data_IF_636292559313
#
_entry.id   IF_636292559313
#
_cell.length_a   1.000
_cell.length_b   1.000
_cell.length_c   1.000
_cell.angle_alpha   90.00
_cell.angle_beta   90.00
_cell.angle_gamma   90.00
#
_symmetry.space_group_name_H-M   'P 1'
#
loop_
_entity.id
_entity.type
_entity.pdbx_description
1 polymer ?
#
# COMPACT_ATOMS: atom_id res chain seq x y z
N UNK A 1 33.72 13.11 20.96
CA UNK A 1 34.66 13.35 19.95
C UNK A 1 34.39 13.39 18.66
N UNK A 2 34.89 14.55 17.97
CA UNK A 2 34.67 14.27 16.82
C UNK A 2 35.32 13.74 15.61
N UNK A 3 34.83 12.47 15.26
CA UNK A 3 35.21 11.34 14.34
C UNK A 3 36.22 12.05 13.01
N UNK A 4 35.92 13.62 12.62
CA UNK A 4 36.73 13.93 11.66
C UNK A 4 37.86 14.51 11.98
N UNK A 5 37.69 15.56 12.91
CA UNK A 5 38.81 16.11 13.62
C UNK A 5 39.22 14.83 14.29
N UNK A 6 39.26 13.57 15.25
CA UNK A 6 39.98 13.16 16.08
C UNK A 6 40.16 13.56 17.53
N UNK A 7 39.94 15.11 17.96
CA UNK A 7 39.59 15.52 18.92
C UNK A 7 38.48 15.51 19.98
N UNK A 8 39.10 15.70 21.33
CA UNK A 8 37.79 16.18 22.21
C UNK A 8 37.35 17.57 22.23
N UNK A 9 36.59 17.83 21.02
CA UNK A 9 35.76 18.41 20.05
C UNK A 9 35.39 19.78 21.28
N UNK A 10 35.99 21.20 21.09
CA UNK A 10 35.31 22.59 21.67
C UNK A 10 33.65 22.26 21.41
N UNK A 11 32.80 22.30 21.98
CA UNK A 11 30.87 22.30 21.90
C UNK A 11 31.08 23.52 21.25
N UNK A 12 31.53 24.45 20.88
CA UNK A 12 30.62 25.26 20.06
C UNK A 12 31.35 24.79 18.29
N UNK A 13 31.86 23.92 17.87
CA UNK A 13 32.13 23.33 16.83
C UNK A 13 30.94 22.35 16.51
N UNK A 14 30.04 21.70 17.40
CA UNK A 14 29.13 20.96 17.47
C UNK A 14 27.47 21.05 16.79
N UNK A 15 26.69 20.87 15.92
CA UNK A 15 25.54 21.08 15.45
C UNK A 15 24.68 21.68 15.97
N UNK A 16 24.38 20.67 17.41
CA UNK A 16 23.38 20.99 18.36
C UNK A 16 23.39 22.02 19.15
N UNK A 17 24.80 22.87 19.00
CA UNK A 17 25.21 24.02 19.65
C UNK A 17 25.04 25.70 18.56
N UNK A 18 25.55 25.12 17.52
CA UNK A 18 25.30 26.10 16.00
C UNK A 18 24.06 26.53 15.30
N UNK A 19 23.43 25.40 15.62
CA UNK A 19 22.12 25.26 14.44
C UNK A 19 20.47 25.16 15.32
N UNK A 20 19.86 26.67 15.07
CA UNK A 20 18.59 25.90 15.73
C UNK A 20 17.80 25.34 15.53
N UNK A 21 18.23 24.22 14.22
CA UNK A 21 17.42 23.29 13.56
C UNK A 21 18.47 21.82 13.40
N UNK A 22 18.32 20.99 13.81
CA UNK A 22 19.30 20.13 13.63
C UNK A 22 18.53 18.24 13.39
N UNK A 23 19.31 17.85 12.97
CA UNK A 23 18.55 16.01 13.18
C UNK A 23 19.60 14.96 14.17
N UNK A 24 19.21 14.14 14.47
CA UNK A 24 19.66 13.20 15.56
C UNK A 24 19.43 12.18 14.91
N UNK A 25 20.83 10.87 15.41
CA UNK A 25 20.52 9.94 14.79
C UNK A 25 19.76 8.88 16.29
N UNK A 26 18.61 8.91 16.25
CA UNK A 26 18.23 7.98 17.33
C UNK A 26 18.45 6.93 17.76
N UNK A 27 19.29 6.69 18.71
CA UNK A 27 19.48 5.27 19.85
C UNK A 27 18.47 4.41 19.82
N UNK A 28 19.20 3.33 20.27
CA UNK A 28 18.16 2.14 20.41
C UNK A 28 17.44 2.19 21.51
N UNK A 29 17.49 2.72 22.71
CA UNK A 29 16.22 3.28 23.79
C UNK A 29 14.88 3.51 23.10
N UNK A 30 15.06 4.51 21.96
CA UNK A 30 14.18 4.88 21.83
C UNK A 30 13.17 4.25 20.57
N UNK A 31 13.69 2.93 20.13
CA UNK A 31 13.25 2.04 19.42
C UNK A 31 12.13 0.77 20.17
N UNK A 32 11.03 0.61 20.08
CA UNK A 32 10.01 -0.37 20.65
C UNK A 32 10.25 -1.46 19.67
N UNK A 33 10.04 -1.55 18.09
CA UNK A 33 10.62 -2.26 17.55
C UNK A 33 11.80 -1.84 16.66
N UNK A 34 12.67 -2.75 15.69
CA UNK A 34 13.38 -2.59 15.00
C UNK A 34 12.54 -1.51 13.85
N UNK A 35 13.22 -0.68 12.99
CA UNK A 35 12.36 0.60 11.99
C UNK A 35 12.16 -0.95 10.91
N UNK A 36 10.56 -0.50 10.51
CA UNK A 36 9.76 -1.45 9.65
C UNK A 36 10.44 -0.93 8.07
N UNK A 37 9.87 -2.11 7.26
CA UNK A 37 10.17 -1.51 6.20
C UNK A 37 8.90 -0.56 5.47
N UNK A 38 9.45 0.42 4.73
CA UNK A 38 7.96 0.77 3.89
C UNK A 38 6.85 0.07 2.89
N UNK A 39 6.08 0.36 3.56
CA UNK A 39 4.85 -0.53 2.96
C UNK A 39 4.24 0.43 2.43
N UNK A 40 3.28 0.15 1.25
CA UNK A 40 2.63 0.92 0.31
C UNK A 40 1.45 -0.09 -0.78
N UNK A 41 -0.16 0.32 0.34
CA UNK A 41 -1.20 -0.77 0.02
C UNK A 41 -2.11 0.16 -0.78
N UNK A 42 -2.52 -0.26 -2.23
CA UNK A 42 -3.14 0.72 -3.40
C UNK A 42 -4.25 0.01 -2.75
N UNK A 43 -5.76 0.28 -2.54
CA UNK A 43 -6.84 -0.19 -2.65
C UNK A 43 -7.50 0.45 -3.71
N UNK A 44 -8.21 0.08 -4.65
CA UNK A 44 -8.50 0.22 -6.31
C UNK A 44 -10.16 0.20 -5.51
N UNK A 45 -10.66 1.29 -6.22
CA UNK A 45 -12.59 1.07 -6.08
C UNK A 45 -12.59 0.68 -8.09
N UNK A 46 -13.42 -0.99 -8.04
CA UNK A 46 -13.38 -1.70 -9.61
C UNK A 46 -15.16 -1.81 -9.83
N UNK A 47 -15.53 -0.97 -9.12
CA UNK A 47 -17.24 -0.63 -9.20
C UNK A 47 -17.69 -0.11 -10.79
N UNK A 48 -18.90 -0.45 -11.05
CA UNK A 48 -19.52 0.39 -12.59
C UNK A 48 -19.06 1.32 -12.80
N UNK A 49 -19.34 2.27 -11.52
CA UNK A 49 -18.73 3.73 -12.03
C UNK A 49 -17.16 4.32 -12.00
N UNK A 50 -16.71 3.46 -11.54
CA UNK A 50 -14.64 3.18 -11.19
C UNK A 50 -14.38 3.00 -12.98
N UNK A 51 -15.29 2.06 -13.58
CA UNK A 51 -14.61 1.54 -14.76
C UNK A 51 -15.03 2.48 -15.91
N UNK A 52 -16.68 2.89 -15.74
CA UNK A 52 -17.12 3.58 -16.35
C UNK A 52 -16.50 5.47 -17.08
N UNK A 53 -15.59 5.83 -15.64
CA UNK A 53 -14.59 7.06 -15.10
C UNK A 53 -13.57 6.86 -16.42
N UNK A 54 -12.91 5.68 -16.56
CA UNK A 54 -11.81 5.02 -17.14
C UNK A 54 -10.67 5.43 -16.33
N UNK A 55 -11.03 6.14 -15.02
CA UNK A 55 -9.95 6.40 -13.97
C UNK A 55 -8.70 4.91 -13.63
N UNK A 56 -9.26 3.57 -13.35
CA UNK A 56 -8.49 2.68 -13.52
C UNK A 56 -6.71 2.30 -14.31
N UNK A 57 -7.57 2.41 -15.65
CA UNK A 57 -6.40 2.30 -16.80
C UNK A 57 -5.63 3.70 -16.26
N UNK A 58 -5.54 5.07 -16.18
CA UNK A 58 -4.70 5.60 -15.78
C UNK A 58 -3.96 5.57 -14.46
N UNK A 59 -4.75 5.21 -13.52
CA UNK A 59 -4.50 4.99 -12.22
C UNK A 59 -3.16 3.85 -12.34
N UNK A 60 -3.81 2.52 -12.67
CA UNK A 60 -2.42 1.69 -12.64
C UNK A 60 -1.30 1.98 -13.78
N UNK A 61 -1.06 2.90 -14.16
CA UNK A 61 -0.23 3.24 -15.68
C UNK A 61 0.60 4.36 -14.48
N UNK A 62 -0.20 5.18 -13.58
CA UNK A 62 0.72 5.85 -13.12
C UNK A 62 1.12 5.34 -12.08
N UNK A 63 0.88 4.36 -11.18
CA UNK A 63 1.48 3.84 -10.14
C UNK A 63 2.38 3.10 -10.87
N UNK A 64 2.37 2.39 -11.93
CA UNK A 64 3.78 1.73 -12.82
C UNK A 64 4.89 2.64 -13.21
N UNK A 65 4.39 3.84 -13.74
CA UNK A 65 5.66 4.66 -14.11
C UNK A 65 5.74 5.33 -12.71
N UNK A 66 5.18 4.96 -11.67
CA UNK A 66 5.88 5.65 -10.45
C UNK A 66 6.64 5.09 -9.30
N UNK A 67 6.76 3.75 -9.43
CA UNK A 67 6.72 2.62 -8.82
C UNK A 67 7.92 2.46 -8.32
N UNK A 68 9.53 3.17 -9.27
CA UNK A 68 10.43 3.27 -8.64
C UNK A 68 10.88 4.54 -7.98
N UNK A 69 9.90 5.31 -8.35
CA UNK A 69 10.34 6.45 -7.33
C UNK A 69 9.78 6.99 -5.78
N UNK A 70 8.81 5.74 -5.34
CA UNK A 70 8.27 5.57 -4.02
C UNK A 70 9.69 5.08 -3.46
N UNK A 71 9.19 6.24 -1.93
CA UNK A 71 10.30 5.71 -0.83
C UNK A 71 10.47 4.56 -0.71
N UNK A 72 11.80 4.33 -0.08
CA UNK A 72 11.96 3.02 0.71
C UNK A 72 13.14 2.53 0.24
N UNK A 73 13.79 2.04 0.91
CA UNK A 73 14.85 1.09 1.17
C UNK A 73 14.87 -0.46 0.43
N UNK A 74 15.48 -1.61 0.11
CA UNK A 74 15.34 -2.58 -0.51
C UNK A 74 14.11 -3.24 -0.12
N UNK A 75 13.90 -3.23 1.03
CA UNK A 75 12.84 -3.68 1.86
C UNK A 75 11.85 -3.13 1.31
N UNK A 76 11.09 -2.07 0.90
CA UNK A 76 10.02 -1.67 -0.07
C UNK A 76 9.27 -2.51 0.02
N UNK A 77 8.03 -2.95 0.44
CA UNK A 77 6.81 -3.40 -0.70
C UNK A 77 5.57 -2.77 -0.66
N UNK A 78 4.68 -3.67 -1.49
CA UNK A 78 3.62 -3.38 -1.95
C UNK A 78 2.70 -4.28 -1.82
N UNK A 79 1.34 -4.03 -1.85
CA UNK A 79 -0.01 -4.88 -2.25
C UNK A 79 -1.10 -3.81 -2.97
N UNK A 80 -2.10 -4.68 -3.37
CA UNK A 80 -2.80 -4.45 -3.86
C UNK A 80 -3.83 -4.79 -3.88
N UNK A 81 -5.40 -4.44 -3.20
CA UNK A 81 -6.45 -4.82 -3.07
C UNK A 81 -7.73 -4.06 -4.19
N UNK A 82 -8.59 -4.78 -5.10
CA UNK A 82 -9.36 -4.28 -5.28
C UNK A 82 -10.74 -4.55 -4.92
N UNK A 83 -11.81 -3.62 -4.76
CA UNK A 83 -12.99 -3.67 -4.30
C UNK A 83 -14.44 -3.17 -5.23
N UNK A 84 -15.83 -3.79 -4.58
CA UNK A 84 -16.71 -3.54 -5.35
C UNK A 84 -18.06 -4.13 -4.20
N UNK A 85 -18.48 -4.52 -4.86
CA UNK A 85 -19.56 -5.48 -3.93
C UNK A 85 -18.81 -6.67 -3.04
N UNK A 86 -17.48 -6.69 -3.60
CA UNK A 86 -16.66 -7.80 -2.94
C UNK A 86 -15.08 -7.54 -2.76
N UNK A 87 -14.37 -8.06 -1.79
CA UNK A 87 -13.04 -7.19 -2.09
C UNK A 87 -11.80 -8.39 -2.51
N UNK A 88 -11.30 -7.86 -3.69
CA UNK A 88 -10.35 -8.61 -4.37
C UNK A 88 -8.81 -8.70 -4.24
N UNK A 89 -8.03 -9.79 -3.20
CA UNK A 89 -6.88 -9.82 -3.22
C UNK A 89 -6.29 -10.40 -4.01
N UNK A 90 -4.72 -9.86 -4.38
CA UNK A 90 -3.83 -10.22 -5.15
C UNK A 90 -2.45 -10.99 -4.53
N UNK A 91 -2.16 -12.47 -5.23
CA UNK A 91 -1.68 -13.10 -4.69
C UNK A 91 -0.27 -12.93 -5.54
N UNK A 92 0.80 -12.43 -5.04
CA UNK A 92 2.30 -12.19 -5.89
C UNK A 92 3.30 -13.41 -5.43
N UNK A 93 3.24 -14.68 -5.73
CA UNK A 93 4.21 -15.76 -4.78
C UNK A 93 5.10 -15.81 -6.43
N UNK A 94 6.89 -15.87 -5.32
CA UNK A 94 7.98 -15.92 -6.60
C UNK A 94 7.18 -17.53 -6.97
N UNK A 95 8.11 -18.00 -8.04
CA UNK A 95 7.34 -18.67 -9.04
C UNK A 95 6.44 -19.00 -9.96
N UNK A 96 4.98 -17.77 -9.37
CA UNK A 96 4.22 -17.73 -9.76
C UNK A 96 4.41 -17.20 -11.83
N UNK A 97 4.18 -17.28 -12.68
CA UNK A 97 4.23 -16.53 -14.15
C UNK A 97 3.04 -15.48 -14.19
N UNK A 98 2.22 -15.26 -13.35
CA UNK A 98 1.15 -14.79 -13.38
C UNK A 98 0.85 -14.07 -11.41
N UNK A 99 0.16 -12.83 -11.51
CA UNK A 99 -0.76 -12.63 -10.37
C UNK A 99 -2.04 -13.05 -10.01
N UNK A 100 -2.34 -13.89 -8.81
CA UNK A 100 -3.52 -14.94 -8.43
C UNK A 100 -4.52 -13.87 -7.83
N UNK A 101 -5.50 -14.02 -8.32
CA UNK A 101 -6.61 -13.14 -7.74
C UNK A 101 -7.31 -13.95 -6.77
N UNK A 102 -7.79 -13.50 -5.67
CA UNK A 102 -8.86 -14.01 -4.44
C UNK A 102 -9.64 -13.36 -3.98
N UNK A 103 -10.81 -13.85 -4.39
CA UNK A 103 -12.01 -12.56 -4.31
C UNK A 103 -12.30 -13.17 -2.76
N UNK A 104 -12.57 -12.24 -1.64
CA UNK A 104 -13.52 -12.46 -1.05
C UNK A 104 -14.98 -11.94 -1.04
N UNK A 105 -15.45 -12.85 -0.78
CA UNK A 105 -17.50 -12.08 -0.80
C UNK A 105 -17.89 -11.49 0.15
N UNK A 106 -17.45 -11.90 1.65
CA UNK A 106 -17.76 -11.71 3.01
C UNK A 106 -17.29 -10.47 3.14
N UNK A 107 -17.86 -9.62 3.37
CA UNK A 107 -17.17 -8.07 3.45
C UNK A 107 -18.03 -6.98 4.80
N UNK A 108 -19.14 -8.11 5.50
CA UNK A 108 -19.37 -7.74 7.07
C UNK A 108 -18.55 -7.95 7.66
N UNK A 109 -17.94 -9.44 7.80
CA UNK A 109 -16.63 -9.51 8.88
C UNK A 109 -15.33 -10.30 7.51
N UNK A 110 -14.59 -9.17 7.29
CA UNK A 110 -13.09 -9.14 6.44
C UNK A 110 -12.72 -10.06 6.95
N UNK A 111 -11.66 -10.81 6.73
CA UNK A 111 -10.53 -11.84 6.67
C UNK A 111 -9.10 -11.79 5.57
N UNK A 112 -7.98 -11.86 5.97
CA UNK A 112 -7.09 -12.16 4.71
C UNK A 112 -7.46 -13.49 4.81
N UNK A 113 -7.28 -13.79 3.09
CA UNK A 113 -7.54 -15.34 2.55
C UNK A 113 -6.57 -16.20 2.19
N UNK A 114 -5.33 -15.48 2.55
CA UNK A 114 -3.80 -16.17 2.75
C UNK A 114 -2.62 -15.15 4.18
N UNK A 115 -1.73 -16.03 4.43
CA UNK A 115 -1.14 -14.98 5.57
C UNK A 115 0.22 -14.50 5.03
N UNK A 116 0.28 -15.07 3.26
CA UNK A 116 1.69 -14.59 2.94
C UNK A 116 1.33 -13.81 1.51
N UNK A 117 2.65 -13.13 0.69
CA UNK A 117 2.11 -13.41 -0.89
C UNK A 117 1.27 -12.09 -1.21
N UNK A 118 0.51 -11.26 0.15
CA UNK A 118 -0.18 -9.94 -0.37
C UNK A 118 0.49 -8.55 -0.39
N UNK A 119 1.39 -8.87 0.62
CA UNK A 119 2.47 -7.57 0.18
C UNK A 119 3.62 -8.08 0.36
N UNK A 120 4.71 -7.43 -1.12
CA UNK A 120 5.19 -8.46 -1.23
C UNK A 120 6.64 -7.48 -1.89
N UNK A 121 8.26 -7.82 -1.89
CA UNK A 121 8.77 -6.89 -2.06
C UNK A 121 9.18 -6.17 -3.06
N UNK A 122 8.54 -5.05 -2.93
CA UNK A 122 8.72 -4.04 -4.67
C UNK A 122 9.86 -4.34 -5.83
N UNK A 123 10.97 -4.45 -5.44
CA UNK A 123 12.19 -4.78 -6.14
C UNK A 123 12.05 -6.51 -7.16
N UNK A 124 11.67 -7.14 -5.70
CA UNK A 124 11.80 -8.54 -6.26
C UNK A 124 10.95 -9.02 -7.25
N UNK A 125 9.64 -8.71 -7.25
CA UNK A 125 8.25 -8.69 -7.57
C UNK A 125 8.01 -7.98 -9.09
N UNK A 126 8.87 -7.18 -9.15
CA UNK A 126 8.59 -6.05 -10.06
C UNK A 126 7.80 -6.37 -11.71
N UNK A 127 8.42 -7.47 -11.92
CA UNK A 127 7.45 -7.94 -13.09
C UNK A 127 6.20 -8.14 -13.01
N UNK A 128 5.63 -8.99 -11.81
CA UNK A 128 4.60 -9.56 -11.84
C UNK A 128 3.58 -8.33 -11.05
N UNK A 129 4.21 -7.10 -10.23
CA UNK A 129 3.33 -5.87 -10.52
C UNK A 129 3.04 -5.32 -11.64
N UNK A 130 4.15 -5.20 -12.45
CA UNK A 130 3.75 -4.55 -13.97
C UNK A 130 2.25 -5.54 -14.53
N UNK A 131 2.67 -6.57 -14.49
CA UNK A 131 1.59 -7.23 -15.12
C UNK A 131 0.08 -7.58 -14.58
N UNK A 132 0.39 -7.36 -13.20
CA UNK A 132 -1.32 -7.28 -12.56
C UNK A 132 -1.57 -6.16 -12.80
N UNK A 133 -0.70 -4.53 -13.00
CA UNK A 133 -1.31 -3.18 -13.25
C UNK A 133 -2.32 -3.32 -14.72
N UNK A 134 -0.91 -4.23 -15.54
CA UNK A 134 -1.70 -3.69 -16.94
C UNK A 134 -3.05 -4.54 -17.19
N UNK A 135 -3.16 -5.90 -16.06
CA UNK A 135 -4.10 -6.55 -16.53
C UNK A 135 -5.82 -6.13 -15.48
N UNK A 136 -5.49 -5.62 -14.55
CA UNK A 136 -6.71 -5.24 -13.51
C UNK A 136 -7.52 -4.67 -13.98
N UNK A 137 -7.03 -3.41 -15.30
CA UNK A 137 -8.21 -2.43 -16.33
C UNK A 137 -9.08 -3.39 -17.10
N UNK A 138 -8.54 -4.49 -18.10
CA UNK A 138 -9.41 -5.30 -18.57
C UNK A 138 -9.68 -6.59 -17.87
N UNK A 139 -9.67 -6.90 -16.37
CA UNK A 139 -10.14 -8.32 -15.71
C UNK A 139 -11.53 -7.61 -15.32
N UNK A 140 -11.73 -6.38 -15.22
CA UNK A 140 -13.43 -5.93 -14.42
C UNK A 140 -14.36 -4.98 -15.75
N UNK A 141 -13.76 -4.79 -17.47
CA UNK A 141 -14.03 -4.19 -18.15
C UNK A 141 -15.81 -4.58 -18.59
N UNK A 142 -15.97 -6.33 -17.98
CA UNK A 142 -17.28 -6.46 -18.45
C UNK A 142 -18.27 -7.09 -17.26
N UNK A 143 -17.83 -6.37 -16.00
CA UNK A 143 -18.05 -6.70 -14.48
C UNK A 143 -19.55 -4.97 -13.84
N UNK A 144 -20.82 -5.49 -13.82
CA UNK A 144 -21.90 -4.76 -13.87
C UNK A 144 -21.84 -4.71 -12.19
N UNK A 145 -21.13 -3.84 -11.42
CA UNK A 145 -21.76 -3.85 -9.97
C UNK A 145 -21.56 -2.53 -9.51
N UNK A 146 -22.38 -2.12 -9.27
CA UNK A 146 -22.63 -0.85 -8.70
C UNK A 146 -22.31 -0.75 -7.27
N UNK A 147 -21.90 -1.63 -6.19
CA UNK A 147 -21.67 -1.62 -4.97
C UNK A 147 -20.25 -1.12 -4.51
N UNK A 148 -19.91 -0.33 -3.87
CA UNK A 148 -18.54 -0.07 -2.92
C UNK A 148 -18.38 -0.20 -1.74
N UNK A 149 -17.23 -1.67 -1.66
CA UNK A 149 -17.22 -2.10 0.16
C UNK A 149 -16.15 -1.49 0.93
N UNK A 150 -16.41 -0.12 0.40
CA UNK A 150 -14.64 0.84 1.06
C UNK A 150 -14.61 0.11 2.49
N UNK A 151 -15.42 0.33 3.52
CA UNK A 151 -15.77 0.14 4.33
C UNK A 151 -14.63 -1.65 4.72
N UNK A 152 -15.09 -2.60 4.70
CA UNK A 152 -14.63 -3.69 4.26
C UNK A 152 -13.30 -3.94 3.52
N UNK A 153 -12.82 -3.09 2.70
CA UNK A 153 -11.55 -2.91 1.88
C UNK A 153 -10.33 -2.26 2.72
N UNK A 154 -10.86 -1.22 3.91
CA UNK A 154 -9.91 -0.33 4.52
C UNK A 154 -9.73 -1.62 6.39
N UNK A 155 -10.71 -2.02 6.43
CA UNK A 155 -11.31 -2.86 7.46
C UNK A 155 -9.60 -4.44 6.92
N UNK A 156 -10.07 -4.90 6.05
CA UNK A 156 -8.48 -5.45 5.38
C UNK A 156 -7.63 -5.52 5.14
N UNK A 157 -7.10 -3.67 4.81
CA UNK A 157 -5.81 -2.71 4.71
C UNK A 157 -5.40 -3.30 6.06
N UNK A 158 -6.47 -3.12 7.14
CA UNK A 158 -6.36 -2.80 8.64
C UNK A 158 -5.45 -4.24 9.27
N UNK A 159 -5.64 -5.08 8.46
CA UNK A 159 -5.45 -6.75 9.29
C UNK A 159 -4.23 -6.60 8.73
N UNK A 160 -3.93 -6.37 6.96
CA UNK A 160 -2.61 -7.02 6.52
C UNK A 160 -1.46 -5.99 6.90
N UNK A 161 -1.91 -4.94 7.25
CA UNK A 161 -0.79 -4.01 7.61
C UNK A 161 -0.60 -3.94 9.27
N UNK A 162 -1.00 -4.83 10.29
CA UNK A 162 -0.91 -4.52 11.59
C UNK A 162 0.41 -4.53 12.15
N UNK A 163 1.01 -5.66 11.52
CA UNK A 163 2.17 -5.98 11.84
C UNK A 163 3.33 -4.90 11.77
N UNK A 164 3.30 -4.25 10.30
CA UNK A 164 4.24 -3.08 9.72
C UNK A 164 4.34 -1.81 9.78
N UNK A 165 2.73 -1.17 10.29
CA UNK A 165 2.49 -0.54 9.63
C UNK A 165 2.64 -0.06 8.19
N UNK A 166 2.47 1.38 7.65
CA UNK A 166 2.56 2.08 6.35
C UNK A 166 1.55 2.36 5.97
N UNK A 167 2.05 2.92 4.39
CA UNK A 167 0.65 3.96 3.69
C UNK A 167 -0.33 2.77 2.99
N UNK A 168 -1.51 2.83 3.03
CA UNK A 168 -2.79 3.16 1.97
C UNK A 168 -2.85 4.06 1.40
N UNK A 169 -3.32 4.10 0.19
CA UNK A 169 -3.18 4.99 -0.54
C UNK A 169 -5.48 4.37 -1.20
N UNK A 170 -6.23 5.19 -1.15
CA UNK A 170 -7.17 4.71 -1.45
C UNK A 170 -8.10 5.38 -3.07
N UNK A 171 -8.19 4.87 -3.86
CA UNK A 171 -8.61 5.51 -4.94
C UNK A 171 -10.28 5.03 -4.97
N UNK A 172 -11.47 6.31 -4.77
CA UNK A 172 -12.68 5.68 -4.54
C UNK A 172 -13.70 6.65 -5.80
N UNK A 173 -14.28 6.25 -6.55
CA UNK A 173 -15.04 7.15 -6.99
C UNK A 173 -16.55 7.23 -7.26
N UNK A 174 -17.01 5.92 -6.10
CA UNK A 174 -18.37 6.48 -6.38
C UNK A 174 -18.60 6.52 -4.37
N UNK A 175 -20.12 6.82 -4.11
CA UNK A 175 -19.96 6.56 -2.47
C UNK A 175 -20.18 5.28 -1.74
N UNK A 176 -19.53 4.91 -0.94
CA UNK A 176 -19.27 3.63 -0.15
C UNK A 176 -20.55 3.47 0.08
N UNK A 177 -21.33 2.16 -0.30
CA UNK A 177 -22.76 1.95 -0.55
C UNK A 177 -23.39 0.67 0.29
N UNK A 178 -21.90 -0.35 0.16
CA UNK A 178 -21.81 -1.48 0.45
C UNK A 178 -20.92 -2.00 1.95
N UNK A 179 -21.42 -2.67 2.38
CA UNK A 179 -20.51 -3.53 3.92
C UNK A 179 -20.59 -2.26 4.93
N UNK A 180 -19.66 -2.72 5.96
CA UNK A 180 -19.60 -1.97 6.85
C UNK A 180 -19.24 -0.61 7.07
N UNK A 181 -19.59 0.15 7.73
CA UNK A 181 -19.35 2.26 7.34
C UNK A 181 -20.17 2.59 6.17
N UNK A 182 -21.02 1.04 5.29
CA UNK A 182 -22.32 2.10 3.90
C UNK A 182 -22.95 3.72 4.12
N UNK A 183 -22.83 4.25 3.39
CA UNK A 183 -22.85 5.65 2.96
C UNK A 183 -25.10 5.91 2.42
N UNK A 184 -25.33 6.79 2.79
CA UNK A 184 -26.54 7.23 1.91
C UNK A 184 -26.47 8.63 1.83
N UNK A 185 -26.82 8.94 0.24
CA UNK A 185 -26.94 10.37 -0.11
C UNK A 185 -27.87 11.10 1.10
N UNK A 186 -27.72 12.16 1.68
CA UNK A 186 -28.58 12.70 2.56
C UNK A 186 -29.08 13.92 1.56
#
# INVERSE_FOLDING_TARGET
>A
YDPVSKTYGDPTRRPEIRSSTIEFIAPSEYMLRPPQPAVYLFLLDVSSLAQQSGYLDVACQTIQEQLDNLPGDARAQVGFIAYNSAVHFYNIADGFNQPHEITVLEVDDVFLPTPDNLLVNLKECRELINDLLQQLPKRFAGEHDNKSALGAALQAALKLMGATGGRVSVFQTCLPNYGPGALQSR
#
